data_IF_706919816657
#
_entry.id   IF_706919816657
#
_cell.length_a   1.000
_cell.length_b   1.000
_cell.length_c   1.000
_cell.angle_alpha   90.00
_cell.angle_beta   90.00
_cell.angle_gamma   90.00
#
_symmetry.space_group_name_H-M   'P 1'
#
loop_
_entity.id
_entity.type
_entity.pdbx_description
1 polymer ?
#
# COMPACT_ATOMS: atom_id res chain seq x y z
N UNK A 1 -20.02 53.72 -36.39
CA UNK A 1 -20.18 53.31 -35.58
C UNK A 1 -19.50 52.37 -35.15
N UNK A 2 -18.56 52.95 -33.68
CA UNK A 2 -17.45 51.71 -33.73
C UNK A 2 -17.86 50.49 -32.31
N UNK A 3 -18.67 49.38 -32.96
CA UNK A 3 -18.28 48.13 -32.27
C UNK A 3 -17.78 47.63 -31.49
N UNK A 4 -17.69 47.99 -30.18
CA UNK A 4 -16.81 47.59 -29.04
C UNK A 4 -17.15 46.14 -29.29
N UNK A 5 -16.53 45.09 -29.65
CA UNK A 5 -16.70 43.28 -29.14
C UNK A 5 -15.77 43.31 -28.05
N UNK A 6 -16.83 42.95 -27.12
CA UNK A 6 -16.17 42.64 -25.49
C UNK A 6 -15.77 40.75 -25.56
N UNK A 7 -14.61 40.59 -25.42
CA UNK A 7 -13.99 39.42 -25.35
C UNK A 7 -14.77 39.15 -24.08
N UNK A 8 -15.61 38.09 -24.16
CA UNK A 8 -16.08 37.30 -23.16
C UNK A 8 -14.91 36.14 -22.61
N UNK A 9 -14.05 36.06 -21.93
CA UNK A 9 -12.81 35.45 -21.12
C UNK A 9 -14.28 34.13 -20.62
N UNK A 10 -14.54 33.59 -21.70
CA UNK A 10 -15.01 32.12 -21.17
C UNK A 10 -13.83 31.42 -20.42
N UNK A 11 -13.90 31.81 -18.95
CA UNK A 11 -13.76 30.62 -17.82
C UNK A 11 -14.38 29.21 -18.23
N UNK A 12 -13.38 28.69 -19.01
CA UNK A 12 -13.81 27.34 -18.77
C UNK A 12 -13.51 26.49 -17.00
N UNK A 13 -15.01 26.82 -16.33
CA UNK A 13 -14.97 25.83 -15.19
C UNK A 13 -15.16 24.80 -15.46
N UNK A 14 -13.86 23.54 -16.04
CA UNK A 14 -13.57 22.25 -16.39
C UNK A 14 -14.13 21.70 -14.81
N UNK A 15 -14.96 21.72 -14.92
CA UNK A 15 -16.25 20.59 -13.99
C UNK A 15 -15.61 19.48 -14.64
N UNK A 16 -14.80 18.68 -14.63
CA UNK A 16 -13.95 17.34 -14.90
C UNK A 16 -14.82 16.43 -13.35
N UNK A 17 -15.96 15.80 -13.96
CA UNK A 17 -16.47 14.87 -13.05
C UNK A 17 -15.36 13.69 -12.78
N UNK A 18 -15.00 13.26 -11.24
CA UNK A 18 -13.95 11.97 -11.13
C UNK A 18 -14.85 10.79 -12.02
N UNK A 19 -13.59 10.40 -12.68
CA UNK A 19 -13.47 9.25 -13.29
C UNK A 19 -12.95 7.88 -12.98
N UNK A 20 -13.43 7.04 -12.80
CA UNK A 20 -13.06 5.90 -11.87
C UNK A 20 -13.32 4.21 -12.74
N UNK A 21 -12.22 3.76 -13.07
CA UNK A 21 -12.14 3.06 -14.62
C UNK A 21 -11.59 1.88 -13.81
N UNK A 22 -11.99 0.43 -13.91
CA UNK A 22 -11.50 -0.59 -13.33
C UNK A 22 -9.98 -1.01 -14.09
N UNK A 23 -8.93 -0.83 -13.48
CA UNK A 23 -7.76 -0.87 -13.94
C UNK A 23 -7.54 -2.92 -14.45
N UNK A 24 -7.68 -3.65 -13.92
CA UNK A 24 -7.68 -4.56 -14.14
C UNK A 24 -8.55 -5.72 -13.33
N UNK A 25 -8.80 -7.52 -14.12
CA UNK A 25 -9.92 -8.50 -13.90
C UNK A 25 -9.65 -8.53 -12.12
N UNK A 26 -8.23 -9.00 -11.40
CA UNK A 26 -7.78 -9.02 -10.44
C UNK A 26 -7.81 -7.68 -9.45
N UNK A 27 -7.61 -6.73 -9.10
CA UNK A 27 -7.34 -5.68 -7.97
C UNK A 27 -7.38 -4.40 -9.13
N UNK A 28 -7.97 -3.03 -8.56
CA UNK A 28 -7.47 -2.06 -8.66
C UNK A 28 -8.04 -1.15 -9.60
N UNK A 29 -8.57 0.54 -9.10
CA UNK A 29 -8.73 1.28 -10.16
C UNK A 29 -8.19 2.48 -10.91
N UNK A 30 -8.11 2.93 -11.80
CA UNK A 30 -7.73 4.32 -12.23
C UNK A 30 -9.08 5.09 -11.94
N UNK A 31 -8.10 6.36 -11.69
CA UNK A 31 -8.65 7.42 -11.01
C UNK A 31 -8.25 8.48 -11.88
N UNK A 32 -9.24 9.49 -12.38
CA UNK A 32 -9.20 10.90 -13.08
C UNK A 32 -9.76 11.71 -13.16
N UNK A 33 -9.51 13.33 -13.63
CA UNK A 33 -10.44 14.04 -13.06
C UNK A 33 -10.10 14.84 -11.61
N UNK A 34 -9.65 14.27 -10.63
CA UNK A 34 -9.32 14.71 -9.60
C UNK A 34 -7.75 15.46 -9.35
N UNK A 35 -7.62 16.46 -8.30
CA UNK A 35 -6.23 17.00 -8.35
C UNK A 35 -5.49 17.14 -6.97
N UNK A 36 -5.36 15.98 -6.67
CA UNK A 36 -4.72 15.71 -5.09
C UNK A 36 -4.11 16.49 -4.58
N UNK A 37 -3.08 17.53 -5.23
CA UNK A 37 -2.38 18.80 -4.88
C UNK A 37 -3.42 19.43 -4.12
N UNK A 38 -4.20 19.84 -4.44
CA UNK A 38 -5.39 20.99 -3.54
C UNK A 38 -5.96 20.19 -2.57
N UNK A 39 -5.95 18.88 -2.49
CA UNK A 39 -6.72 18.42 -1.25
C UNK A 39 -8.24 17.53 -1.85
N UNK A 40 -8.60 16.93 -1.18
CA UNK A 40 -10.37 16.25 -1.56
C UNK A 40 -11.60 17.30 -0.91
N UNK A 41 -12.47 17.76 -1.38
CA UNK A 41 -13.62 18.17 -1.23
C UNK A 41 -14.89 16.74 -0.36
N UNK A 42 -15.06 17.60 0.37
CA UNK A 42 -15.98 16.78 1.31
C UNK A 42 -16.91 15.35 0.15
N UNK A 43 -17.41 15.27 -0.87
CA UNK A 43 -17.52 14.79 -2.26
C UNK A 43 -16.82 13.95 -2.72
N UNK A 44 -15.54 14.66 -3.10
CA UNK A 44 -14.30 13.86 -3.81
C UNK A 44 -13.87 12.97 -2.77
N UNK A 45 -13.93 12.83 -1.47
CA UNK A 45 -13.27 11.45 -0.71
C UNK A 45 -14.81 10.68 -0.78
N UNK A 46 -15.49 11.28 -0.53
CA UNK A 46 -16.24 10.15 0.03
C UNK A 46 -16.69 8.92 -1.63
N UNK A 47 -16.17 9.46 -2.89
CA UNK A 47 -16.24 9.15 -4.22
C UNK A 47 -15.10 8.05 -3.93
N UNK A 48 -13.96 8.57 -3.53
CA UNK A 48 -12.61 7.86 -3.72
C UNK A 48 -12.45 6.70 -2.00
N UNK A 49 -13.28 6.99 -1.47
CA UNK A 49 -13.28 6.36 -0.33
C UNK A 49 -14.46 4.86 -0.36
N UNK A 50 -15.41 4.96 -1.35
CA UNK A 50 -16.10 4.22 -1.67
C UNK A 50 -15.27 3.43 -2.97
N UNK A 51 -14.50 3.92 -3.62
CA UNK A 51 -13.89 3.29 -4.88
C UNK A 51 -12.84 2.71 -4.12
N UNK A 52 -12.21 2.93 -3.27
CA UNK A 52 -11.18 2.52 -2.22
C UNK A 52 -11.48 0.92 -1.46
N UNK A 53 -12.61 0.68 -1.10
CA UNK A 53 -13.42 -0.20 -0.67
C UNK A 53 -13.80 -1.02 -1.70
N UNK A 54 -14.05 -0.41 -3.15
CA UNK A 54 -14.82 -1.33 -4.19
C UNK A 54 -13.64 -2.00 -4.79
N UNK A 55 -12.62 -1.59 -4.87
CA UNK A 55 -11.40 -2.11 -5.76
C UNK A 55 -10.00 -2.14 -5.20
N UNK A 56 -9.91 -1.86 -3.70
CA UNK A 56 -8.44 -1.92 -2.86
C UNK A 56 -7.35 -1.30 -3.10
N UNK A 57 -7.56 -1.22 -4.44
CA UNK A 57 -6.24 -0.03 -4.89
C UNK A 57 -6.52 0.98 -5.53
N UNK A 58 -5.91 1.94 -5.80
CA UNK A 58 -6.46 3.01 -6.77
C UNK A 58 -5.01 3.83 -7.01
N UNK A 59 -5.20 4.25 -8.55
CA UNK A 59 -4.15 4.87 -8.99
C UNK A 59 -4.45 5.82 -9.59
N UNK A 60 -4.24 6.78 -8.84
CA UNK A 60 -4.66 8.51 -9.30
C UNK A 60 -3.47 8.75 -10.20
N UNK A 61 -3.64 9.13 -11.28
CA UNK A 61 -2.90 9.68 -12.41
C UNK A 61 -3.02 10.96 -13.10
N UNK A 62 -1.75 11.57 -13.65
CA UNK A 62 -1.51 13.08 -14.02
C UNK A 62 -1.82 14.16 -13.00
N UNK A 63 -1.24 13.33 -11.95
CA UNK A 63 -1.24 14.08 -10.87
C UNK A 63 0.09 15.30 -11.22
N UNK A 64 -0.08 16.53 -9.81
CA UNK A 64 0.92 17.30 -9.61
C UNK A 64 2.02 16.69 -8.58
N UNK A 65 2.94 17.35 -8.21
CA UNK A 65 3.51 17.04 -6.80
C UNK A 65 2.74 17.50 -5.27
N UNK A 66 2.55 16.56 -4.87
CA UNK A 66 1.29 16.64 -3.33
C UNK A 66 2.09 17.97 -2.33
N UNK A 67 1.69 18.84 -2.43
CA UNK A 67 2.33 19.55 -0.35
C UNK A 67 2.66 18.60 0.51
N UNK A 68 3.70 18.26 1.13
CA UNK A 68 3.73 17.42 2.45
C UNK A 68 2.35 17.99 3.33
N UNK A 69 2.12 18.90 3.96
CA UNK A 69 0.71 19.25 4.48
C UNK A 69 -0.08 18.88 3.74
N UNK A 70 -0.50 18.57 2.57
CA UNK A 70 -1.74 18.27 1.96
C UNK A 70 -1.62 16.62 2.03
N UNK A 71 -0.61 15.53 1.64
CA UNK A 71 -0.65 14.65 1.66
C UNK A 71 -0.82 13.79 3.07
N UNK A 72 -0.89 14.55 4.09
CA UNK A 72 -1.10 14.70 5.50
C UNK A 72 -1.83 14.23 5.61
N UNK A 73 -2.66 15.57 5.47
CA UNK A 73 -4.30 15.88 5.35
C UNK A 73 -5.49 15.01 4.75
N UNK A 74 -4.89 14.57 3.51
CA UNK A 74 -5.63 13.91 2.66
C UNK A 74 -5.39 11.87 3.78
N UNK A 75 -4.36 11.89 3.88
CA UNK A 75 -4.15 10.99 4.90
C UNK A 75 -5.00 10.67 6.16
N UNK A 76 -5.07 11.45 6.71
CA UNK A 76 -5.90 11.96 7.95
C UNK A 76 -7.35 11.87 7.68
N UNK A 77 -7.77 12.35 6.72
CA UNK A 77 -9.18 11.81 6.38
C UNK A 77 -10.10 10.46 6.13
N UNK A 78 -8.85 9.49 5.98
CA UNK A 78 -9.07 7.78 6.03
C UNK A 78 -8.99 7.86 8.09
N UNK A 79 -8.15 8.11 8.31
CA UNK A 79 -7.98 7.58 10.14
C UNK A 79 -6.67 8.52 10.48
N UNK A 80 -6.25 8.14 11.98
CA UNK A 80 -5.63 8.49 12.15
C UNK A 80 -4.18 8.07 11.54
N UNK A 81 -2.72 8.21 11.78
CA UNK A 81 -1.70 8.25 10.98
C UNK A 81 -1.07 7.16 11.91
N UNK A 82 -0.23 6.59 11.02
CA UNK A 82 0.54 5.29 11.54
C UNK A 82 2.43 5.72 11.86
N UNK A 83 3.34 5.82 12.48
CA UNK A 83 4.56 6.05 12.16
C UNK A 83 5.23 5.03 11.92
N UNK A 84 5.94 4.73 10.83
CA UNK A 84 6.52 3.95 10.80
C UNK A 84 7.58 3.54 12.03
N UNK A 85 7.52 1.89 12.70
CA UNK A 85 8.61 1.76 13.59
C UNK A 85 10.11 1.95 13.65
N UNK A 86 10.69 1.27 12.35
CA UNK A 86 12.31 1.32 12.14
C UNK A 86 12.45 2.30 10.93
N UNK A 87 11.50 2.94 10.37
CA UNK A 87 12.43 3.84 9.42
C UNK A 87 12.44 5.04 9.62
N UNK A 88 13.37 6.23 9.54
CA UNK A 88 13.45 7.67 9.61
C UNK A 88 12.68 8.48 8.82
N UNK A 89 11.96 9.56 9.97
CA UNK A 89 11.02 10.23 9.94
C UNK A 89 11.46 11.31 8.43
N UNK A 90 10.52 12.23 8.07
CA UNK A 90 10.98 13.25 7.42
C UNK A 90 10.93 14.37 7.89
N UNK A 91 11.73 15.48 8.25
CA UNK A 91 12.41 16.63 8.65
C UNK A 91 11.08 17.71 8.45
N UNK A 92 10.40 18.18 9.73
CA UNK A 92 9.41 19.14 9.57
C UNK A 92 8.25 18.33 9.37
N UNK A 93 7.53 16.93 9.15
CA UNK A 93 7.05 15.99 8.56
C UNK A 93 6.91 14.67 9.10
N UNK A 94 6.62 14.57 10.07
CA UNK A 94 7.36 13.12 11.06
C UNK A 94 5.87 11.49 10.59
N UNK A 95 5.08 12.39 10.08
CA UNK A 95 4.23 11.39 9.08
C UNK A 95 4.58 11.11 7.78
N UNK A 96 5.51 11.47 7.27
CA UNK A 96 6.06 11.33 6.18
C UNK A 96 6.78 10.06 5.94
N UNK A 97 6.92 8.85 5.48
CA UNK A 97 8.29 8.09 4.97
C UNK A 97 8.60 8.82 3.76
N UNK A 98 9.96 9.06 3.39
CA UNK A 98 10.59 9.08 2.39
C UNK A 98 10.88 7.46 1.64
N UNK A 99 10.56 7.25 0.60
CA UNK A 99 11.35 6.44 -0.11
C UNK A 99 12.11 6.61 -1.05
N UNK A 100 13.38 6.47 -1.04
CA UNK A 100 14.65 6.72 -1.24
C UNK A 100 15.64 5.63 -1.77
N UNK A 101 15.85 5.38 -2.86
CA UNK A 101 16.43 4.24 -3.62
C UNK A 101 17.61 5.04 -4.50
N UNK A 102 18.99 4.78 -4.34
CA UNK A 102 20.48 5.60 -5.37
C UNK A 102 21.17 4.42 -5.52
N UNK A 103 22.17 4.57 -5.88
CA UNK A 103 23.37 3.75 -6.78
C UNK A 103 24.23 3.42 -5.35
N UNK A 104 23.82 3.69 -4.34
CA UNK A 104 24.91 3.16 -3.34
C UNK A 104 23.45 2.29 -2.32
N UNK A 105 22.27 2.19 -2.68
CA UNK A 105 21.48 1.75 -1.89
C UNK A 105 21.99 0.04 -1.99
N UNK A 106 21.85 -0.53 -1.18
CA UNK A 106 22.07 -2.38 -0.98
C UNK A 106 20.87 -2.81 -0.77
N UNK A 107 19.41 -2.30 -0.35
CA UNK A 107 18.08 -2.70 -0.30
C UNK A 107 17.38 -1.74 -0.87
N UNK A 108 16.34 -2.01 -1.18
CA UNK A 108 14.56 -1.29 -1.61
C UNK A 108 13.90 -1.60 -0.85
N UNK A 109 12.90 -0.78 -0.62
CA UNK A 109 11.99 -0.51 0.41
C UNK A 109 11.37 -1.31 -0.26
N UNK A 110 10.32 -2.64 0.13
CA UNK A 110 8.88 -3.50 -0.42
C UNK A 110 9.19 -4.24 -1.61
N UNK A 111 10.65 -4.69 -1.65
CA UNK A 111 11.39 -5.51 -2.44
C UNK A 111 10.74 -7.42 -2.48
N UNK A 112 9.57 -7.58 -1.49
CA UNK A 112 9.18 -8.63 -1.22
C UNK A 112 8.08 -8.40 -1.04
N UNK A 113 7.05 -9.47 -1.31
CA UNK A 113 5.52 -9.92 -0.83
C UNK A 113 5.29 -9.26 0.65
N UNK A 114 4.30 -8.24 1.02
CA UNK A 114 3.91 -8.04 1.74
C UNK A 114 2.67 -7.06 2.29
N UNK A 115 1.89 -7.35 3.59
CA UNK A 115 1.35 -5.85 3.49
C UNK A 115 1.65 -5.11 4.49
N UNK A 116 2.21 -3.90 4.67
CA UNK A 116 2.87 -3.17 5.41
C UNK A 116 2.82 -3.31 6.83
N UNK A 117 3.79 -3.68 7.37
CA UNK A 117 4.02 -3.19 8.50
C UNK A 117 3.07 -4.31 9.81
N UNK A 118 2.54 -5.60 9.51
CA UNK A 118 1.70 -6.80 9.68
C UNK A 118 2.04 -7.23 11.18
N UNK A 119 3.75 -7.06 10.87
CA UNK A 119 4.02 -7.31 12.97
C UNK A 119 3.76 -6.66 13.76
N UNK A 120 3.47 -5.48 13.95
CA UNK A 120 2.26 -4.71 14.91
C UNK A 120 0.97 -5.17 15.05
N UNK A 121 0.54 -4.74 16.40
CA UNK A 121 -0.87 -5.41 17.06
C UNK A 121 -2.10 -5.00 16.11
N UNK A 122 -1.93 -3.48 15.44
CA UNK A 122 -2.51 -2.95 15.11
C UNK A 122 -2.12 -2.19 13.59
N UNK A 123 -2.31 -3.22 12.60
CA UNK A 123 -1.55 -2.69 11.66
C UNK A 123 -2.05 -2.01 10.54
N UNK A 124 -1.52 -0.95 10.00
CA UNK A 124 -2.48 0.20 8.85
C UNK A 124 -2.96 -0.63 8.51
N UNK A 125 -4.36 0.37 8.23
CA UNK A 125 -5.15 0.55 7.19
C UNK A 125 -4.83 0.56 5.40
N UNK A 126 -3.90 1.37 5.30
CA UNK A 126 -4.08 1.82 4.12
C UNK A 126 -2.52 2.74 4.01
N UNK A 127 -2.24 2.95 3.07
CA UNK A 127 -0.99 3.51 1.80
C UNK A 127 -0.93 4.42 1.46
N UNK A 128 -0.74 5.69 1.30
CA UNK A 128 -0.62 6.36 0.17
C UNK A 128 0.74 7.12 -0.43
N UNK A 129 1.21 6.50 -1.24
CA UNK A 129 2.49 6.74 -1.80
C UNK A 129 2.26 7.55 -2.84
N UNK A 130 3.06 8.78 -3.14
CA UNK A 130 3.40 9.76 -4.44
C UNK A 130 5.08 9.55 -5.05
N UNK A 131 5.33 8.75 -5.81
CA UNK A 131 6.56 9.05 -6.49
C UNK A 131 6.79 10.25 -7.54
N UNK A 132 7.96 10.85 -7.37
CA UNK A 132 8.76 12.13 -7.83
C UNK A 132 9.72 11.78 -8.70
N UNK A 133 10.65 11.00 -8.43
CA UNK A 133 11.39 10.67 -9.18
C UNK A 133 11.31 8.99 -9.42
N UNK A 134 11.42 8.60 -10.97
CA UNK A 134 11.64 7.52 -11.22
C UNK A 134 12.47 6.95 -12.52
N UNK A 135 13.32 5.93 -12.29
CA UNK A 135 14.08 5.64 -13.26
C UNK A 135 13.51 5.33 -14.56
N UNK A 136 14.34 5.29 -15.62
CA UNK A 136 13.72 5.61 -17.09
C UNK A 136 12.97 4.07 -17.77
N UNK A 137 13.10 3.27 -17.05
CA UNK A 137 12.64 1.68 -17.19
C UNK A 137 12.65 1.41 -15.99
N UNK A 138 11.80 0.32 -15.58
CA UNK A 138 11.67 -0.72 -14.17
C UNK A 138 10.77 0.21 -12.96
N UNK A 139 11.28 -0.42 -11.27
CA UNK A 139 10.29 0.37 -10.37
C UNK A 139 9.22 -0.07 -10.49
N UNK A 140 8.35 -0.57 -11.29
CA UNK A 140 7.16 -0.80 -10.98
C UNK A 140 6.88 -1.41 -9.91
N UNK A 141 5.46 -1.49 -9.33
CA UNK A 141 4.99 -2.22 -8.29
C UNK A 141 3.68 -3.21 -9.04
N UNK A 142 3.70 -4.12 -8.04
CA UNK A 142 3.11 -5.22 -8.10
C UNK A 142 2.04 -5.31 -7.52
N UNK A 143 0.59 -5.60 -6.90
CA UNK A 143 -0.36 -5.46 -6.41
C UNK A 143 -1.30 -6.74 -6.40
N UNK A 144 -1.57 -7.72 -5.30
CA UNK A 144 -2.10 -9.13 -5.34
C UNK A 144 -3.17 -9.40 -4.44
N UNK A 145 -4.43 -9.50 -5.21
CA UNK A 145 -5.89 -9.22 -4.56
C UNK A 145 -6.04 -10.32 -3.31
N UNK A 146 -5.91 -10.15 -2.09
CA UNK A 146 -6.07 -11.08 -1.01
C UNK A 146 -7.42 -11.96 -0.67
N UNK A 147 -8.47 -11.35 -0.78
CA UNK A 147 -9.95 -11.35 -1.23
C UNK A 147 -10.23 -12.38 -2.56
N UNK A 148 -9.86 -12.31 -3.31
CA UNK A 148 -9.48 -13.53 -4.25
C UNK A 148 -9.04 -14.78 -4.04
N UNK A 149 -7.51 -14.32 -3.35
CA UNK A 149 -6.61 -15.48 -2.80
C UNK A 149 -7.32 -16.71 -1.93
N UNK A 150 -8.42 -15.83 -0.78
CA UNK A 150 -8.80 -16.63 -0.15
C UNK A 150 -10.24 -16.97 -0.91
N UNK A 151 -10.55 -16.43 -1.61
CA UNK A 151 -12.29 -17.19 -2.10
C UNK A 151 -12.37 -18.32 -3.17
N UNK A 152 -10.89 -18.23 -3.48
CA UNK A 152 -10.49 -19.03 -4.97
C UNK A 152 -9.60 -20.70 -4.18
N UNK A 153 -10.08 -20.32 -2.75
CA UNK A 153 -9.59 -21.78 -1.80
C UNK A 153 -10.54 -22.44 -2.01
N UNK A 154 -10.41 -24.23 -1.92
CA UNK A 154 -11.50 -25.04 -1.87
C UNK A 154 -12.03 -24.90 -0.22
N UNK A 155 -13.46 -24.82 -0.44
CA UNK A 155 -13.88 -24.48 0.95
C UNK A 155 -13.63 -25.38 2.07
N UNK A 156 -13.28 -26.44 1.69
CA UNK A 156 -12.59 -27.50 2.82
C UNK A 156 -11.23 -26.31 3.54
N UNK A 157 -10.33 -25.90 3.00
CA UNK A 157 -9.27 -25.60 2.72
C UNK A 157 -9.42 -24.20 3.63
N UNK A 158 -10.54 -23.32 2.59
CA UNK A 158 -10.88 -22.04 3.82
C UNK A 158 -11.43 -22.48 5.64
N UNK A 159 -11.99 -23.51 5.63
CA UNK A 159 -12.10 -23.96 6.87
C UNK A 159 -11.22 -24.59 7.65
N UNK A 160 -10.18 -25.05 6.98
CA UNK A 160 -9.52 -24.99 8.00
C UNK A 160 -8.63 -23.71 8.63
N UNK A 161 -8.53 -22.79 7.56
CA UNK A 161 -7.54 -21.96 7.78
C UNK A 161 -8.53 -20.72 8.33
N UNK A 162 -9.22 -20.93 8.45
CA UNK A 162 -10.29 -19.81 9.45
C UNK A 162 -10.31 -20.28 11.14
N UNK A 163 -9.47 -21.18 11.11
CA UNK A 163 -9.73 -21.69 12.25
C UNK A 163 -7.99 -21.03 12.77
N UNK A 164 -6.97 -20.81 11.99
CA UNK A 164 -5.78 -20.60 12.34
C UNK A 164 -5.42 -19.32 12.52
N UNK A 165 -4.25 -18.92 12.91
CA UNK A 165 -3.67 -17.91 13.40
C UNK A 165 -1.87 -18.10 13.41
N UNK A 166 -1.49 -16.58 12.61
CA UNK A 166 0.20 -16.74 12.24
C UNK A 166 0.60 -15.85 13.01
N UNK A 167 2.40 -15.95 13.31
CA UNK A 167 3.15 -14.92 14.12
C UNK A 167 3.80 -14.24 12.91
N UNK A 168 3.74 -12.87 12.52
CA UNK A 168 4.42 -12.26 11.93
C UNK A 168 5.33 -11.13 12.92
N UNK A 169 6.70 -11.56 12.76
CA UNK A 169 7.81 -11.15 13.12
C UNK A 169 8.55 -9.76 11.82
N UNK A 170 9.18 -8.75 12.57
CA UNK A 170 9.35 -7.43 12.07
C UNK A 170 11.10 -7.70 12.03
N UNK A 171 12.02 -8.69 13.38
CA UNK A 171 13.40 -8.64 13.57
C UNK A 171 14.39 -8.65 12.26
N UNK A 172 14.42 -9.74 11.46
CA UNK A 172 14.74 -10.49 9.99
C UNK A 172 14.64 -9.46 8.85
N UNK A 173 13.66 -8.57 8.96
CA UNK A 173 13.55 -7.21 7.90
C UNK A 173 13.82 -6.20 8.23
N UNK A 174 14.14 -5.67 9.34
CA UNK A 174 14.19 -4.37 10.03
C UNK A 174 15.89 -3.94 10.80
N UNK A 175 16.14 -5.19 11.11
CA UNK A 175 17.81 -5.29 12.07
C UNK A 175 18.69 -4.88 10.47
N UNK A 176 19.62 -3.47 10.55
CA UNK A 176 20.50 -3.15 10.09
C UNK A 176 19.90 -2.47 8.55
N UNK A 177 18.67 -2.58 8.70
CA UNK A 177 18.41 -1.85 7.32
C UNK A 177 17.96 -0.52 6.92
N UNK A 178 17.89 0.36 7.95
CA UNK A 178 18.22 1.57 7.64
C UNK A 178 19.62 2.10 8.52
N UNK A 179 20.62 1.02 8.42
CA UNK A 179 21.78 1.57 9.18
C UNK A 179 22.62 2.72 8.46
N UNK A 180 22.49 2.79 6.57
CA UNK A 180 22.87 3.72 6.06
C UNK A 180 22.26 4.80 6.11
N UNK A 181 20.96 5.32 6.53
CA UNK A 181 20.63 6.31 6.93
C UNK A 181 20.61 6.75 8.63
N UNK A 182 21.71 6.45 9.35
CA UNK A 182 21.91 6.73 10.33
C UNK A 182 21.10 6.28 12.03
N UNK A 183 20.44 5.07 11.17
CA UNK A 183 19.33 4.03 12.77
C UNK A 183 20.58 3.33 13.00
N UNK A 184 20.79 3.83 14.59
CA UNK A 184 21.34 2.54 15.34
C UNK A 184 20.32 1.66 15.79
N UNK A 185 20.49 0.31 15.66
CA UNK A 185 19.62 -0.78 16.22
C UNK A 185 20.06 -1.03 17.51
N UNK A 186 21.29 -0.97 18.14
CA UNK A 186 21.79 -1.27 19.19
C UNK A 186 20.64 -1.34 20.31
N UNK A 187 19.92 -2.47 21.38
CA UNK A 187 19.16 -2.89 21.99
C UNK A 187 17.85 -2.65 21.42
N UNK A 188 17.38 -2.32 20.09
CA UNK A 188 16.45 -2.48 19.77
C UNK A 188 15.25 -3.48 19.90
N UNK A 189 14.26 -3.44 20.38
CA UNK A 189 12.89 -4.30 20.56
C UNK A 189 11.82 -4.31 19.27
N UNK A 190 11.84 -5.22 18.45
CA UNK A 190 11.07 -5.17 17.08
C UNK A 190 9.80 -5.57 17.30
N UNK A 191 8.63 -5.03 16.84
CA UNK A 191 7.52 -5.39 17.00
C UNK A 191 7.36 -7.01 16.17
N UNK A 192 6.49 -7.74 16.80
CA UNK A 192 6.23 -8.97 16.48
C UNK A 192 4.42 -9.13 16.90
N UNK A 193 3.75 -9.86 16.14
CA UNK A 193 2.23 -9.84 16.31
C UNK A 193 1.84 -11.24 16.01
N UNK A 194 0.68 -11.76 16.20
CA UNK A 194 -0.14 -13.09 16.33
C UNK A 194 -1.50 -12.54 15.81
N UNK A 195 -1.86 -12.51 14.23
CA UNK A 195 -2.95 -12.48 13.43
C UNK A 195 -3.63 -13.31 12.99
N UNK A 196 -5.05 -13.49 12.78
CA UNK A 196 -5.72 -14.86 11.92
C UNK A 196 -5.01 -15.09 10.83
N UNK A 197 -4.97 -16.42 10.24
CA UNK A 197 -4.63 -16.09 8.82
C UNK A 197 -5.36 -15.63 8.11
N UNK A 198 -6.55 -15.73 8.51
CA UNK A 198 -8.21 -15.14 7.57
C UNK A 198 -8.19 -14.07 8.36
N UNK A 199 -8.20 -12.71 8.13
CA UNK A 199 -8.87 -11.46 8.41
C UNK A 199 -10.12 -11.67 8.03
N UNK A 200 -11.32 -10.92 8.33
CA UNK A 200 -12.24 -9.98 8.17
C UNK A 200 -12.02 -8.49 7.93
N UNK A 201 -12.29 -7.98 6.49
CA UNK A 201 -12.52 -6.74 6.52
C UNK A 201 -13.16 -6.12 7.72
N UNK A 202 -12.82 -4.81 8.02
CA UNK A 202 -14.22 -4.27 9.38
C UNK A 202 -14.72 -3.61 8.41
N UNK A 203 -14.94 -2.64 7.63
CA UNK A 203 -16.09 -2.02 6.28
C UNK A 203 -16.75 -3.03 5.58
N UNK A 204 -15.60 -3.74 4.66
CA UNK A 204 -16.63 -4.64 4.02
C UNK A 204 -17.07 -6.16 3.89
N UNK A 205 -16.95 -6.83 5.54
CA UNK A 205 -17.44 -7.67 6.34
C UNK A 205 -16.60 -9.07 5.04
N UNK A 206 -15.71 -9.11 3.98
CA UNK A 206 -15.25 -9.37 3.32
C UNK A 206 -14.29 -10.40 3.80
N UNK A 207 -13.78 -12.15 3.87
CA UNK A 207 -12.51 -12.66 4.48
C UNK A 207 -11.21 -12.44 3.29
N UNK A 208 -9.93 -12.25 3.88
CA UNK A 208 -9.16 -11.79 2.95
C UNK A 208 -7.90 -13.10 3.64
N UNK A 209 -6.94 -13.46 3.33
CA UNK A 209 -5.90 -14.42 3.74
C UNK A 209 -4.78 -13.29 3.91
N UNK A 210 -4.03 -13.20 5.07
CA UNK A 210 -3.58 -12.34 5.71
C UNK A 210 -2.20 -13.28 6.14
N UNK A 211 -1.91 -13.81 5.43
CA UNK A 211 -0.30 -14.02 5.52
C UNK A 211 0.52 -13.22 4.23
N UNK A 212 2.04 -13.11 4.98
CA UNK A 212 3.06 -12.83 3.60
C UNK A 212 4.23 -13.14 4.24
N UNK A 213 5.55 -13.27 2.86
CA UNK A 213 6.66 -13.54 2.71
C UNK A 213 7.49 -12.84 3.56
N UNK A 214 6.95 -11.22 4.01
CA UNK A 214 8.50 -10.54 4.58
C UNK A 214 8.04 -10.93 5.71
N UNK A 215 6.46 -10.85 6.59
CA UNK A 215 6.80 -11.16 8.02
C UNK A 215 6.16 -12.16 8.59
N UNK A 216 5.56 -12.76 8.11
CA UNK A 216 4.67 -14.44 8.48
C UNK A 216 6.04 -15.42 8.69
N UNK A 217 5.86 -15.78 9.97
CA UNK A 217 6.85 -17.25 10.12
C UNK A 217 6.58 -18.70 10.73
N UNK A 218 5.33 -18.45 11.18
CA UNK A 218 4.98 -19.71 11.96
C UNK A 218 3.42 -19.16 11.97
N UNK A 219 2.54 -20.58 11.60
CA UNK A 219 1.45 -20.99 12.20
C UNK A 219 1.60 -21.18 13.62
N UNK A 220 0.59 -21.14 14.38
CA UNK A 220 0.28 -21.19 15.57
C UNK A 220 -0.01 -22.11 16.16
N UNK A 221 -1.07 -22.96 15.84
CA UNK A 221 -1.61 -24.16 15.81
C UNK A 221 -0.83 -25.20 15.11
N UNK A 222 -0.04 -25.29 14.49
CA UNK A 222 0.58 -26.42 13.89
C UNK A 222 1.62 -26.65 14.43
N UNK A 223 2.27 -27.76 14.16
CA UNK A 223 3.61 -28.34 14.12
C UNK A 223 4.22 -27.98 13.41
N UNK A 224 5.84 -27.77 13.94
CA UNK A 224 6.42 -27.12 13.10
C UNK A 224 6.74 -27.29 11.69
N UNK A 225 6.78 -28.50 11.43
CA UNK A 225 6.44 -29.02 9.80
C UNK A 225 5.50 -29.07 9.43
N UNK A 226 3.94 -29.04 9.67
CA UNK A 226 3.57 -28.71 9.26
C UNK A 226 2.77 -27.04 8.85
N UNK A 227 3.57 -26.39 10.12
CA UNK A 227 3.16 -25.09 10.06
C UNK A 227 3.89 -24.65 8.46
N UNK A 228 5.17 -25.23 7.81
CA UNK A 228 6.73 -24.21 7.22
C UNK A 228 5.58 -25.17 5.71
N UNK A 229 4.56 -26.67 5.66
CA UNK A 229 4.17 -26.78 4.93
C UNK A 229 2.86 -26.18 4.60
N UNK A 230 2.43 -25.85 5.30
CA UNK A 230 0.69 -24.93 5.03
C UNK A 230 1.24 -23.54 4.73
N UNK A 231 1.99 -23.14 5.22
CA UNK A 231 2.62 -21.47 4.71
C UNK A 231 3.32 -21.50 3.98
N UNK A 232 4.19 -22.36 3.31
CA UNK A 232 4.76 -22.29 1.58
C UNK A 232 3.88 -22.72 0.88
N UNK A 233 2.67 -23.51 1.10
CA UNK A 233 1.03 -23.40 0.18
C UNK A 233 1.04 -22.32 -0.16
N UNK A 234 0.23 -21.47 1.24
CA UNK A 234 -0.52 -20.33 1.21
C UNK A 234 0.21 -19.02 0.31
N UNK A 235 2.03 -18.81 0.97
CA UNK A 235 2.27 -17.86 0.68
C UNK A 235 2.71 -17.87 -1.32
N UNK A 236 2.79 -19.28 -1.57
CA UNK A 236 2.56 -19.77 -3.29
C UNK A 236 1.53 -19.51 -3.35
N UNK A 237 0.29 -19.29 -3.18
CA UNK A 237 -0.73 -19.53 -3.45
C UNK A 237 -1.20 -17.94 -3.41
N UNK A 238 -0.88 -17.15 -2.36
CA UNK A 238 -1.36 -15.62 -2.35
C UNK A 238 -0.66 -14.74 -3.46
N UNK A 239 0.75 -15.32 -4.20
CA UNK A 239 1.31 -14.70 -5.35
C UNK A 239 1.23 -15.47 -6.38
N UNK A 240 0.02 -15.69 -6.69
CA UNK A 240 -0.51 -16.47 -8.22
C UNK A 240 -0.69 -15.26 -8.88
N UNK A 241 -0.23 -15.35 -10.26
CA UNK A 241 -0.42 -13.99 -11.10
C UNK A 241 -1.84 -13.60 -11.90
N UNK A 242 -2.88 -14.60 -11.66
CA UNK A 242 -4.08 -14.41 -11.85
C UNK A 242 -4.87 -13.13 -10.41
N UNK A 243 -4.31 -13.46 -8.98
CA UNK A 243 -4.57 -12.41 -8.16
C UNK A 243 -3.83 -10.50 -8.27
N UNK A 244 -2.73 -10.40 -9.41
CA UNK A 244 -1.63 -9.99 -9.11
C UNK A 244 -2.21 -8.60 -10.40
N UNK A 245 -2.01 -7.57 -10.13
CA UNK A 245 -1.69 -6.19 -11.25
C UNK A 245 -0.56 -5.64 -10.99
N UNK A 246 -0.10 -5.10 -12.40
CA UNK A 246 1.19 -4.43 -12.53
C UNK A 246 1.01 -3.20 -12.93
N UNK A 247 1.55 -2.11 -12.16
CA UNK A 247 1.18 -0.75 -11.93
C UNK A 247 2.71 -0.65 -12.17
N UNK A 248 2.95 0.52 -13.69
CA UNK A 248 3.84 1.10 -14.28
C UNK A 248 3.83 2.26 -14.22
N UNK A 249 4.89 3.26 -12.79
CA UNK A 249 4.56 4.29 -12.51
C UNK A 249 4.84 5.76 -13.81
N UNK A 250 4.26 6.32 -13.62
CA UNK A 250 4.67 7.77 -14.14
C UNK A 250 4.79 8.62 -13.05
N UNK A 251 5.80 9.87 -13.40
CA UNK A 251 6.29 11.46 -12.15
C UNK A 251 4.97 11.46 -11.67
N UNK A 252 4.92 11.40 -10.66
CA UNK A 252 4.26 12.38 -9.73
C UNK A 252 2.55 11.37 -9.85
N UNK A 253 2.39 9.84 -10.25
CA UNK A 253 1.16 9.46 -9.76
C UNK A 253 1.02 8.68 -8.40
N UNK A 254 0.03 8.70 -7.85
CA UNK A 254 -0.38 8.24 -6.85
C UNK A 254 -0.99 7.00 -6.66
N UNK A 255 -0.61 6.19 -5.50
CA UNK A 255 -1.25 4.86 -5.59
C UNK A 255 -1.64 4.79 -3.68
N UNK A 256 -2.77 4.51 -3.51
CA UNK A 256 -3.36 4.45 -2.56
C UNK A 256 -4.06 2.89 -2.33
N UNK A 257 -3.84 2.03 -1.23
CA UNK A 257 -3.70 0.72 -1.21
C UNK A 257 -4.53 0.73 0.44
N UNK A 258 -5.17 -0.99 0.08
CA UNK A 258 -5.54 -0.97 1.14
C UNK A 258 -4.84 -2.20 1.91
N UNK A 259 -3.85 -2.23 2.66
CA UNK A 259 -3.28 -3.02 3.76
C UNK A 259 -3.82 -4.55 4.03
N UNK A 260 -5.56 -4.05 4.23
CA UNK A 260 -6.11 -5.03 5.42
C UNK A 260 -6.35 -6.23 4.23
N UNK A 261 -6.76 -6.15 2.48
CA UNK A 261 -6.86 -7.43 1.81
C UNK A 261 -6.04 -7.15 0.29
N UNK A 262 -4.41 -6.38 0.59
CA UNK A 262 -4.11 -6.15 -0.51
C UNK A 262 -2.48 -6.58 -0.06
N UNK A 263 -2.05 -7.59 -0.52
CA UNK A 263 -0.18 -7.39 -0.74
C UNK A 263 0.50 -6.76 -1.66
N UNK A 264 1.37 -6.42 -1.77
CA UNK A 264 2.52 -5.22 -2.95
C UNK A 264 3.92 -6.06 -2.50
N UNK A 265 4.16 -5.76 -3.62
CA UNK A 265 6.20 -6.04 -4.32
C UNK A 265 6.40 -5.23 -5.25
N UNK A 266 7.23 -4.08 -4.46
CA UNK A 266 7.84 -2.72 -5.28
C UNK A 266 9.41 -3.63 -6.21
N UNK A 267 9.15 -3.61 -7.21
CA UNK A 267 10.30 -3.88 -8.29
C UNK A 267 11.78 -3.60 -8.06
N UNK A 268 12.59 -3.94 -7.68
CA UNK A 268 13.77 -3.62 -7.68
C UNK A 268 15.35 -3.93 -8.43
N UNK A 269 14.35 -3.72 -9.96
CA UNK A 269 14.76 -4.16 -11.87
C UNK A 269 15.61 -2.54 -12.10
N UNK A 270 15.87 -2.04 -11.75
CA UNK A 270 16.41 -0.44 -12.16
C UNK A 270 17.54 0.10 -11.73
N UNK A 271 18.32 -0.89 -10.91
CA UNK A 271 19.88 -0.42 -10.30
C UNK A 271 21.05 -0.24 -11.29
N UNK A 272 21.42 0.93 -11.40
CA UNK A 272 21.86 1.74 -10.96
C UNK A 272 20.79 3.09 -10.45
N UNK A 273 19.92 3.45 -11.02
CA UNK A 273 19.20 4.35 -11.46
C UNK A 273 18.46 4.79 -9.66
N UNK A 274 17.78 6.15 -9.90
CA UNK A 274 16.96 6.58 -8.71
C UNK A 274 15.76 6.35 -8.91
N UNK A 275 14.80 6.17 -7.61
CA UNK A 275 13.51 6.32 -7.20
C UNK A 275 13.33 6.98 -6.07
N UNK A 276 12.72 7.54 -5.87
CA UNK A 276 12.13 8.51 -4.84
C UNK A 276 11.03 9.01 -4.89
N UNK A 277 10.19 9.18 -3.91
CA UNK A 277 8.93 9.24 -3.52
C UNK A 277 8.53 9.46 -1.80
N UNK A 278 7.67 9.54 -1.43
CA UNK A 278 6.59 9.78 -0.40
C UNK A 278 5.68 9.20 -0.18
N UNK A 279 5.27 8.73 1.31
CA UNK A 279 3.92 7.94 1.71
C UNK A 279 3.61 8.41 2.96
N UNK A 280 2.50 8.30 3.17
CA UNK A 280 1.66 8.29 4.65
C UNK A 280 1.05 6.94 4.88
N UNK A 281 1.69 6.65 5.87
CA UNK A 281 0.43 5.37 6.21
C UNK A 281 -0.63 5.67 7.24
N UNK A 282 -1.56 4.98 7.40
CA UNK A 282 -2.64 5.47 8.22
C UNK A 282 -2.98 4.32 8.94
N UNK A 283 -3.26 4.84 10.31
CA UNK A 283 -3.49 3.48 11.32
C UNK A 283 -4.94 2.79 10.83
N UNK A 284 -4.33 1.40 11.13
CA UNK A 284 -5.60 0.28 11.17
C UNK A 284 -6.23 0.23 12.27
N UNK A 285 -6.87 -1.08 12.29
CA UNK A 285 -7.38 -2.24 13.55
C UNK A 285 -6.20 -3.25 13.44
N UNK A 286 -6.99 -3.96 14.77
CA UNK A 286 -6.51 -5.53 15.32
C UNK A 286 -7.15 -6.24 14.30
N UNK A 287 -6.60 -6.85 13.68
CA UNK A 287 -7.04 -7.96 12.77
C UNK A 287 -7.94 -9.09 13.48
N UNK A 288 -8.59 -9.58 12.96
CA UNK A 288 -9.98 -10.61 13.47
C UNK A 288 -10.25 -11.26 12.62
#
# INVERSE_FOLDING_TARGET
GFCLVGSEMCIRDSNMSMEITRFSPAVGAEIRGVDLSRGLTGEEFKEVHKAFLDHQVLFFREQKEIPPEVHVEIGKRFGNLHFHPAAPQMEGHPEIFVIHTHRDSKIANGEFWHSDVSCDEEPPLGTMLQLHLLPPVGGDTLFSNMYQAYEELSETFQKFCDGLSALHESEHVYRGRYSDRGVDDAGKVYPSSVHPVVRTHPETGRKALYVNRAFTTRIQELSEDESRAVLDLLLDHCEQLSFQTRFRWQKNDVVLWDNRCVQHHALWDYWPEERKGRRVTIAGDRPY
#
